data_IF_018198165035
#
_entry.id   IF_018198165035
#
_cell.length_a   1.000
_cell.length_b   1.000
_cell.length_c   1.000
_cell.angle_alpha   90.00
_cell.angle_beta   90.00
_cell.angle_gamma   90.00
#
_symmetry.space_group_name_H-M   'P 1'
#
loop_
_entity.id
_entity.type
_entity.pdbx_description
1 polymer ?
#
# COMPACT_ATOMS: atom_id res chain seq x y z
N UNK A 1 -5.72 -5.63 -31.99
CA UNK A 1 -5.62 -4.80 -30.91
C UNK A 1 -4.55 -5.23 -30.03
N UNK A 2 -3.29 -5.20 -31.23
CA UNK A 2 -1.90 -5.53 -30.11
C UNK A 2 -1.20 -4.49 -29.18
N UNK A 3 -1.84 -5.17 -27.50
CA UNK A 3 -1.12 -4.79 -26.60
C UNK A 3 0.37 -4.63 -26.57
N UNK A 4 1.11 -3.12 -26.68
CA UNK A 4 2.09 -3.28 -26.19
C UNK A 4 2.79 -3.64 -24.86
N UNK A 5 3.75 -4.52 -25.15
CA UNK A 5 4.04 -4.75 -23.17
C UNK A 5 4.84 -3.65 -22.42
N UNK A 6 5.15 -2.70 -22.89
CA UNK A 6 5.04 -0.90 -22.25
C UNK A 6 3.93 -0.46 -21.42
N UNK A 7 2.89 -0.95 -21.89
CA UNK A 7 2.08 0.05 -20.48
C UNK A 7 1.15 -0.76 -19.29
N UNK A 8 2.42 -1.27 -18.49
CA UNK A 8 1.86 -1.88 -17.13
C UNK A 8 1.87 -0.65 -16.17
N UNK A 9 0.35 -0.34 -15.97
CA UNK A 9 0.28 0.76 -14.97
C UNK A 9 1.13 0.78 -13.70
N UNK A 10 2.15 1.89 -13.27
CA UNK A 10 2.32 2.00 -11.91
C UNK A 10 1.95 1.02 -10.67
N UNK A 11 3.11 0.38 -10.18
CA UNK A 11 3.52 -0.10 -8.97
C UNK A 11 2.40 0.71 -8.15
N UNK A 12 1.62 0.14 -6.94
CA UNK A 12 1.07 0.69 -5.51
C UNK A 12 2.46 1.77 -4.98
N UNK A 13 3.61 0.73 -5.24
CA UNK A 13 4.76 1.61 -4.41
C UNK A 13 5.08 3.19 -5.32
N UNK A 14 4.67 3.12 -6.50
CA UNK A 14 5.32 4.06 -7.11
C UNK A 14 4.50 4.98 -7.03
N UNK A 15 3.46 5.11 -5.97
CA UNK A 15 1.87 5.97 -6.08
C UNK A 15 2.30 6.78 -4.82
N UNK A 16 1.56 8.12 -4.43
CA UNK A 16 1.37 8.14 -3.06
C UNK A 16 2.40 8.88 -2.79
N UNK A 17 2.99 9.77 -1.25
CA UNK A 17 3.70 10.32 -0.79
C UNK A 17 4.42 10.06 0.71
N UNK A 18 5.52 10.69 0.80
CA UNK A 18 5.45 9.76 2.32
C UNK A 18 5.04 10.82 3.46
N UNK A 19 4.96 9.72 4.60
CA UNK A 19 4.11 10.09 5.29
C UNK A 19 2.15 9.89 5.16
N UNK A 20 1.55 10.01 4.16
CA UNK A 20 0.12 9.20 3.73
C UNK A 20 -0.02 8.08 4.02
N UNK A 21 -1.46 8.12 4.90
CA UNK A 21 -1.92 6.75 5.23
C UNK A 21 -3.56 7.27 5.23
N UNK A 22 -3.98 6.38 5.55
CA UNK A 22 -5.35 6.35 5.76
C UNK A 22 -6.27 6.56 7.26
N UNK A 23 -6.11 7.81 7.22
CA UNK A 23 -6.48 8.16 8.73
C UNK A 23 -7.34 7.60 9.42
N UNK A 24 -8.48 7.62 9.17
CA UNK A 24 -9.85 7.06 9.43
C UNK A 24 -9.79 6.04 10.07
N UNK A 25 -8.75 5.16 9.43
CA UNK A 25 -8.63 3.61 9.70
C UNK A 25 -7.70 3.14 10.40
N UNK A 26 -6.30 3.97 10.77
CA UNK A 26 -5.64 4.44 11.53
C UNK A 26 -5.85 4.27 13.32
N UNK A 27 -5.39 2.99 14.06
CA UNK A 27 -5.72 3.34 15.51
C UNK A 27 -4.96 4.79 16.42
N UNK A 28 -5.85 5.43 17.01
CA UNK A 28 -5.61 6.71 17.23
C UNK A 28 -4.65 6.84 17.97
N UNK A 29 -3.86 5.35 19.24
CA UNK A 29 -3.26 5.29 20.06
C UNK A 29 -2.10 4.51 19.50
N UNK A 30 -0.96 4.54 19.39
CA UNK A 30 0.23 3.73 19.66
C UNK A 30 0.21 3.09 20.76
N UNK A 31 0.35 1.69 20.40
CA UNK A 31 0.16 0.56 21.74
C UNK A 31 1.53 0.70 22.26
N UNK A 32 1.78 0.02 23.35
CA UNK A 32 3.33 0.11 24.21
C UNK A 32 3.98 -1.20 23.62
N UNK A 33 5.18 -1.59 22.95
CA UNK A 33 5.67 -2.62 22.80
C UNK A 33 6.38 -3.23 23.90
N UNK A 34 6.10 -2.85 25.45
CA UNK A 34 6.91 -3.25 26.44
C UNK A 34 6.27 -4.77 26.83
N UNK A 35 5.80 -5.45 26.10
CA UNK A 35 5.66 -6.78 26.54
C UNK A 35 6.49 -7.48 25.37
N UNK A 36 7.08 -7.12 24.38
CA UNK A 36 7.84 -7.63 22.99
C UNK A 36 9.62 -7.38 23.57
N UNK A 37 9.73 -8.60 23.90
CA UNK A 37 11.54 -8.54 23.84
C UNK A 37 11.89 -7.51 22.65
N UNK A 38 13.34 -6.80 23.56
CA UNK A 38 13.82 -6.22 22.24
C UNK A 38 14.10 -6.79 21.20
N UNK A 39 15.35 -8.23 21.53
CA UNK A 39 15.52 -9.01 20.35
C UNK A 39 14.12 -9.14 18.95
N UNK A 40 13.56 -9.64 19.91
CA UNK A 40 12.15 -9.38 18.57
C UNK A 40 11.57 -8.52 17.64
N UNK A 41 11.69 -7.27 17.94
CA UNK A 41 11.08 -6.30 17.58
C UNK A 41 11.53 -6.02 16.22
N UNK A 42 11.26 -5.54 15.21
CA UNK A 42 11.65 -5.05 13.94
C UNK A 42 12.86 -3.79 14.43
N UNK A 43 13.94 -3.52 13.08
CA UNK A 43 14.49 -2.38 13.34
C UNK A 43 14.46 -1.24 12.40
N UNK A 44 13.52 -1.91 11.52
CA UNK A 44 12.75 -1.00 10.59
C UNK A 44 11.93 -0.72 10.62
N UNK A 45 10.78 0.36 9.85
CA UNK A 45 9.65 0.32 9.35
C UNK A 45 9.73 -0.46 8.37
N UNK A 46 8.41 -1.54 8.39
CA UNK A 46 7.86 -1.99 7.27
C UNK A 46 7.83 -1.01 5.64
N UNK A 47 8.26 -1.58 4.51
CA UNK A 47 8.13 -0.72 3.25
C UNK A 47 6.62 -0.83 2.69
N UNK A 48 5.69 -0.10 3.52
CA UNK A 48 4.02 0.09 3.17
C UNK A 48 3.89 0.85 1.80
N UNK A 49 3.35 0.79 0.93
CA UNK A 49 2.98 1.71 0.07
C UNK A 49 1.72 3.37 0.90
N UNK A 50 2.45 4.33 0.92
CA UNK A 50 1.98 5.44 1.70
C UNK A 50 1.01 6.06 0.29
N UNK A 51 -0.28 5.80 0.74
CA UNK A 51 -1.49 5.83 -0.11
C UNK A 51 -2.63 6.05 0.41
N UNK A 52 -3.47 7.14 -0.06
CA UNK A 52 -4.70 7.45 0.54
C UNK A 52 -6.02 6.53 -0.17
N UNK A 53 -7.04 6.18 0.96
CA UNK A 53 -7.78 5.19 0.33
C UNK A 53 -8.49 5.46 -0.71
N UNK A 54 -8.91 6.96 -1.49
CA UNK A 54 -9.19 6.82 -2.65
C UNK A 54 -7.76 6.47 -3.97
N UNK A 55 -6.64 6.48 -3.58
CA UNK A 55 -5.40 5.70 -4.39
C UNK A 55 -5.85 4.81 -4.07
N UNK A 56 -5.47 4.00 -3.17
CA UNK A 56 -5.75 2.54 -2.89
C UNK A 56 -7.19 1.60 -4.09
N UNK A 57 -8.03 2.41 -4.03
CA UNK A 57 -9.84 2.37 -4.65
C UNK A 57 -8.86 2.57 -5.85
N UNK A 58 -8.58 3.19 -6.68
CA UNK A 58 -8.31 3.81 -8.30
C UNK A 58 -7.34 2.33 -8.33
N UNK A 59 -6.21 2.26 -7.93
CA UNK A 59 -5.40 1.07 -7.99
C UNK A 59 -6.34 -0.21 -8.54
N UNK A 60 -6.97 -0.57 -7.66
CA UNK A 60 -7.28 -1.83 -7.81
C UNK A 60 -8.58 -2.16 -8.69
N UNK A 61 -9.16 -0.44 -8.98
CA UNK A 61 -10.11 -0.79 -10.06
C UNK A 61 -10.08 -1.01 -11.41
N UNK A 62 -8.42 -0.13 -11.43
CA UNK A 62 -8.06 -0.04 -13.09
C UNK A 62 -7.19 -1.48 -13.14
N UNK A 63 -6.39 -2.44 -12.12
CA UNK A 63 -6.24 -3.62 -12.18
C UNK A 63 -7.23 -4.47 -12.28
N UNK A 64 -8.11 -4.64 -11.78
CA UNK A 64 -9.14 -5.51 -12.27
C UNK A 64 -9.74 -4.85 -13.69
N UNK A 65 -9.72 -3.89 -13.96
CA UNK A 65 -10.03 -3.87 -15.81
C UNK A 65 -9.17 -4.62 -16.57
N UNK A 66 -8.59 -5.01 -15.80
CA UNK A 66 -6.91 -6.05 -16.70
C UNK A 66 -6.83 -8.02 -16.27
N UNK A 67 -7.72 -7.87 -15.38
CA UNK A 67 -8.12 -9.40 -15.10
C UNK A 67 -8.87 -9.81 -16.21
N UNK A 68 -8.60 -10.96 -17.59
CA UNK A 68 -9.32 -11.62 -17.96
C UNK A 68 -9.71 -12.54 -16.99
N UNK A 69 -11.33 -12.94 -16.95
CA UNK A 69 -12.04 -14.03 -16.48
C UNK A 69 -11.98 -15.18 -17.53
N UNK A 70 -11.80 -16.36 -17.01
CA UNK A 70 -12.14 -17.49 -17.93
C UNK A 70 -13.17 -18.25 -17.88
#
# INVERSE_FOLDING_TARGET
MQLRATDSPALIFEQGAAGRRAFAQTPTVAESWDDLPPALRRSEQPQLPEVSELQVVRHYTRLSQRNFSI
#
